data_IF_910757351111
#
_entry.id   IF_910757351111
#
_cell.length_a   1.000
_cell.length_b   1.000
_cell.length_c   1.000
_cell.angle_alpha   90.00
_cell.angle_beta   90.00
_cell.angle_gamma   90.00
#
_symmetry.space_group_name_H-M   'P 1'
#
loop_
_entity.id
_entity.type
_entity.pdbx_description
1 polymer ?
#
# COMPACT_ATOMS: atom_id res chain seq x y z
N UNK A 1 -7.02 -9.35 -27.68
CA UNK A 1 -7.57 -8.79 -26.04
C UNK A 1 -7.16 -9.16 -25.04
N UNK A 2 -7.11 -10.73 -24.91
CA UNK A 2 -6.85 -11.36 -23.26
C UNK A 2 -5.59 -11.24 -23.34
N UNK A 3 -4.06 -11.26 -24.18
CA UNK A 3 -2.79 -11.17 -23.88
C UNK A 3 -2.28 -9.78 -23.01
N UNK A 4 -3.14 -8.35 -23.74
CA UNK A 4 -3.03 -7.29 -22.81
C UNK A 4 -3.18 -7.52 -21.43
N UNK A 5 -4.36 -8.08 -21.46
CA UNK A 5 -5.56 -7.86 -19.90
C UNK A 5 -4.76 -8.93 -19.00
N UNK A 6 -3.90 -9.79 -19.48
CA UNK A 6 -2.82 -10.89 -19.20
C UNK A 6 -1.60 -10.06 -18.10
N UNK A 7 -0.92 -9.29 -19.03
CA UNK A 7 0.54 -8.46 -19.02
C UNK A 7 0.18 -7.56 -17.79
N UNK A 8 -1.16 -6.60 -18.13
CA UNK A 8 -1.88 -5.94 -16.59
C UNK A 8 -2.24 -6.41 -15.56
N UNK A 9 -2.23 -7.24 -15.19
CA UNK A 9 -2.90 -7.95 -14.11
C UNK A 9 -1.51 -8.53 -13.40
N UNK A 10 -0.49 -9.13 -14.17
CA UNK A 10 1.17 -9.59 -13.86
C UNK A 10 2.02 -7.95 -12.97
N UNK A 11 1.38 -6.87 -14.20
CA UNK A 11 2.27 -5.43 -13.57
C UNK A 11 1.40 -4.95 -11.96
N UNK A 12 -0.08 -5.09 -11.76
CA UNK A 12 -0.51 -4.99 -10.96
C UNK A 12 0.01 -5.64 -9.92
N UNK A 13 0.01 -7.12 -9.90
CA UNK A 13 0.56 -7.87 -8.76
C UNK A 13 2.37 -7.83 -8.14
N UNK A 14 2.53 -7.62 -8.92
CA UNK A 14 4.00 -7.11 -9.03
C UNK A 14 3.92 -5.64 -8.21
N UNK A 15 3.54 -4.57 -8.47
CA UNK A 15 3.20 -3.37 -7.72
C UNK A 15 2.54 -3.52 -6.36
N UNK A 16 1.69 -4.09 -6.40
CA UNK A 16 1.60 -4.49 -4.52
C UNK A 16 2.23 -5.46 -4.24
N UNK A 17 3.39 -6.17 -4.22
CA UNK A 17 4.53 -6.60 -3.78
C UNK A 17 5.15 -6.32 -3.49
N UNK A 18 5.97 -4.79 -4.32
CA UNK A 18 6.41 -3.99 -4.27
C UNK A 18 6.65 -2.77 -3.69
N UNK A 19 5.20 -2.55 -3.23
CA UNK A 19 4.39 -2.01 -1.90
C UNK A 19 4.31 -2.44 -0.35
N UNK A 20 3.83 -3.68 -0.67
CA UNK A 20 3.86 -4.34 0.51
C UNK A 20 5.06 -4.22 0.96
N UNK A 21 6.24 -4.75 0.39
CA UNK A 21 7.58 -4.73 0.55
C UNK A 21 8.25 -3.63 0.98
N UNK A 22 8.38 -2.46 0.65
CA UNK A 22 8.48 -1.10 0.56
C UNK A 22 7.86 -0.78 2.14
N UNK A 23 6.82 -1.00 2.38
CA UNK A 23 5.44 -0.61 3.80
C UNK A 23 6.40 -1.47 5.07
N UNK A 24 7.09 -2.47 4.41
CA UNK A 24 7.34 -3.84 5.73
C UNK A 24 8.47 -3.46 5.73
N UNK A 25 9.90 -3.02 4.62
CA UNK A 25 10.95 -2.38 5.51
C UNK A 25 10.94 -1.24 6.29
N UNK A 26 9.98 -0.18 6.21
CA UNK A 26 9.40 0.74 7.10
C UNK A 26 8.01 1.24 7.77
N UNK A 27 8.03 0.17 8.14
CA UNK A 27 6.53 0.02 8.71
C UNK A 27 5.92 0.54 10.25
N UNK A 28 7.06 1.33 10.79
CA UNK A 28 6.98 2.48 11.81
C UNK A 28 6.59 3.69 11.08
N UNK A 29 7.35 4.10 10.16
CA UNK A 29 6.79 5.57 8.76
C UNK A 29 5.80 5.61 8.52
N UNK A 30 5.31 3.87 7.86
CA UNK A 30 4.21 3.99 7.82
C UNK A 30 2.67 4.33 8.57
N UNK A 31 3.28 3.59 9.81
CA UNK A 31 2.56 3.66 10.96
C UNK A 31 2.27 5.24 11.18
N UNK A 32 3.16 6.09 11.16
CA UNK A 32 3.51 7.14 11.28
C UNK A 32 2.26 8.08 10.83
N UNK A 33 2.39 7.74 9.16
CA UNK A 33 1.51 7.89 8.20
C UNK A 33 -0.56 7.90 8.21
N UNK A 34 -0.74 6.32 8.96
CA UNK A 34 -1.92 6.26 9.37
C UNK A 34 -1.76 6.88 10.49
N UNK A 35 -1.52 7.07 11.77
CA UNK A 35 -1.78 8.15 12.44
C UNK A 35 -2.44 9.29 12.47
N UNK A 36 -1.48 9.96 11.53
CA UNK A 36 -1.63 11.40 11.24
C UNK A 36 -3.24 11.31 10.18
N UNK A 37 -3.68 10.36 9.31
CA UNK A 37 -4.88 10.61 9.41
C UNK A 37 -6.54 11.00 10.62
N UNK A 38 -5.85 10.68 11.72
CA UNK A 38 -6.53 11.57 12.84
C UNK A 38 -7.88 10.98 13.48
N UNK A 39 -7.99 9.31 12.70
CA UNK A 39 -9.15 8.63 13.04
C UNK A 39 -8.83 7.71 14.37
N UNK A 40 -7.94 7.24 14.22
CA UNK A 40 -7.08 6.30 15.49
C UNK A 40 -5.85 6.98 15.80
N UNK A 41 -5.67 7.08 17.10
CA UNK A 41 -4.48 8.01 17.72
C UNK A 41 -3.55 6.92 18.62
N UNK A 42 -4.23 5.51 18.76
CA UNK A 42 -3.67 4.65 19.54
C UNK A 42 -2.60 3.78 19.33
N UNK A 43 -1.24 3.70 19.36
CA UNK A 43 -0.19 3.58 18.79
C UNK A 43 0.15 1.76 18.10
N UNK A 44 -0.62 1.15 19.05
CA UNK A 44 -0.62 -0.22 19.26
C UNK A 44 -2.12 -0.71 18.10
N UNK A 45 -2.98 0.01 18.02
CA UNK A 45 -4.10 -0.21 16.83
C UNK A 45 -3.51 0.17 15.44
N UNK A 46 -3.20 1.27 15.33
CA UNK A 46 -1.86 1.96 14.05
C UNK A 46 -1.02 0.88 13.52
N UNK A 47 -0.53 0.20 14.45
CA UNK A 47 0.64 -0.42 14.26
C UNK A 47 0.50 -1.93 13.50
N UNK A 48 -0.97 -2.27 14.53
CA UNK A 48 -1.47 -3.74 14.05
C UNK A 48 -3.06 -3.28 12.53
N UNK A 49 -3.34 -1.86 12.45
CA UNK A 49 -3.32 -1.45 10.73
C UNK A 49 -2.67 -1.89 10.15
N UNK A 50 -1.52 -0.88 10.45
CA UNK A 50 -0.36 -1.00 9.39
C UNK A 50 -0.20 -2.85 9.08
N UNK A 51 0.51 -3.31 10.04
CA UNK A 51 0.32 -4.88 9.64
C UNK A 51 -0.86 -5.72 8.58
N UNK A 52 -1.88 -4.94 9.07
CA UNK A 52 -3.08 -5.58 8.49
C UNK A 52 -3.29 -5.23 6.91
N UNK A 53 -2.79 -3.84 6.72
CA UNK A 53 -2.88 -3.34 5.17
C UNK A 53 -1.71 -4.09 4.67
N UNK A 54 -0.29 -4.51 4.94
CA UNK A 54 0.66 -4.82 4.36
C UNK A 54 0.41 -6.34 3.93
N UNK A 55 0.22 -6.79 5.21
CA UNK A 55 -0.52 -8.49 4.30
C UNK A 55 -1.51 -8.85 3.64
N UNK A 56 -2.13 -7.99 3.66
CA UNK A 56 -3.56 -7.80 2.42
C UNK A 56 -3.06 -7.60 1.39
N UNK A 57 -2.07 -6.51 0.89
CA UNK A 57 -1.30 -6.27 -0.36
C UNK A 57 -0.33 -7.09 -0.30
N UNK A 58 0.31 -7.87 0.21
CA UNK A 58 1.03 -8.83 0.21
C UNK A 58 0.37 -10.24 -0.21
N UNK A 59 -0.80 -10.46 0.08
CA UNK A 59 -1.61 -11.54 -0.14
C UNK A 59 -2.23 -11.56 -1.16
N UNK A 60 -2.86 -10.58 -1.62
CA UNK A 60 -3.27 -9.99 -2.63
C UNK A 60 -2.41 -9.76 -4.29
N UNK A 61 -1.40 -9.75 -3.80
CA UNK A 61 -0.17 -9.76 -4.87
C UNK A 61 0.07 -11.19 -5.30
N UNK A 62 0.37 -12.06 -4.04
CA UNK A 62 0.77 -13.41 -4.42
C UNK A 62 -0.83 -14.53 -4.76
N UNK A 63 -2.03 -13.63 -4.74
CA UNK A 63 -3.14 -14.39 -5.41
C UNK A 63 -3.49 -14.04 -6.53
N UNK A 64 -2.55 -12.72 -7.17
CA UNK A 64 -3.08 -12.55 -8.95
C UNK A 64 -2.04 -13.18 -9.32
N UNK A 65 -0.66 -13.82 -8.68
CA UNK A 65 0.37 -14.47 -9.32
C UNK A 65 -0.19 -15.77 -9.46
N UNK A 66 -0.33 -16.46 -8.29
CA UNK A 66 -0.90 -17.90 -8.54
C UNK A 66 -1.86 -18.15 -9.27
N UNK A 67 -3.09 -17.23 -8.81
CA UNK A 67 -4.28 -17.60 -9.39
C UNK A 67 -4.06 -16.42 -10.60
N UNK A 68 -3.74 -17.51 -11.78
CA UNK A 68 -3.78 -17.39 -13.45
C UNK A 68 -5.04 -16.74 -13.88
N UNK A 69 -6.01 -16.56 -12.89
CA UNK A 69 -7.30 -16.24 -13.58
C UNK A 69 -7.58 -14.84 -13.66
N UNK A 70 -8.42 -14.66 -14.37
CA UNK A 70 -9.19 -13.05 -14.76
C UNK A 70 -10.46 -13.10 -14.30
N UNK A 71 -10.33 -13.48 -12.77
CA UNK A 71 -12.15 -13.93 -12.03
C UNK A 71 -12.00 -12.78 -11.75
N UNK A 72 -13.30 -12.14 -12.36
CA UNK A 72 -13.74 -11.14 -12.61
C UNK A 72 -14.24 -10.19 -11.34
N UNK A 73 -14.39 -11.46 -10.19
CA UNK A 73 -14.57 -10.86 -8.49
C UNK A 73 -12.92 -10.79 -8.14
N UNK A 74 -12.05 -11.30 -8.29
CA UNK A 74 -10.31 -10.86 -7.82
C UNK A 74 -10.08 -9.53 -8.38
N UNK A 75 -10.54 -9.36 -9.91
CA UNK A 75 -10.04 -8.01 -10.01
C UNK A 75 -10.81 -6.91 -9.52
N UNK A 76 -12.48 -6.82 -9.00
CA UNK A 76 -13.33 -6.14 -8.35
C UNK A 76 -12.80 -6.05 -7.06
N UNK A 77 -12.52 -6.97 -6.12
CA UNK A 77 -11.67 -6.76 -5.11
C UNK A 77 -10.23 -6.19 -5.09
N UNK A 78 -9.50 -6.40 -6.40
CA UNK A 78 -7.64 -5.15 -6.21
C UNK A 78 -8.42 -4.11 -6.52
N UNK A 79 -9.29 -3.87 -7.55
CA UNK A 79 -9.75 -2.21 -8.10
C UNK A 79 -10.55 -1.88 -6.58
N UNK A 80 -11.14 -2.42 -5.74
CA UNK A 80 -12.00 -1.68 -4.75
C UNK A 80 -10.58 -1.54 -3.95
N UNK A 81 -9.40 -2.30 -3.80
CA UNK A 81 -8.18 -2.13 -2.54
C UNK A 81 -7.39 -0.72 -2.83
N UNK A 82 -7.41 -1.07 -4.41
CA UNK A 82 -6.37 -0.26 -4.75
C UNK A 82 -7.26 1.04 -5.03
N UNK A 83 -8.79 1.53 -4.87
CA UNK A 83 -9.39 2.72 -4.98
C UNK A 83 -8.82 3.67 -3.54
N UNK A 84 -9.33 2.16 -2.39
CA UNK A 84 -9.25 2.43 -1.23
C UNK A 84 -8.09 3.44 -0.67
N UNK A 85 -7.03 2.57 -0.74
CA UNK A 85 -5.52 2.77 -0.76
C UNK A 85 -5.09 4.07 -1.19
N UNK A 86 -5.54 4.10 -3.15
CA UNK A 86 -4.94 5.71 -3.47
C UNK A 86 -5.66 6.97 -2.89
N UNK A 87 -7.02 6.75 -2.34
CA UNK A 87 -7.74 7.63 -1.92
C UNK A 87 -7.68 7.86 -0.59
N UNK A 88 -6.53 7.07 0.11
CA UNK A 88 -6.20 7.20 0.87
C UNK A 88 -4.82 8.40 1.22
N UNK A 89 -3.90 7.93 -0.07
CA UNK A 89 -2.41 8.48 -0.19
C UNK A 89 -3.21 9.61 -0.35
N UNK A 90 -4.01 10.02 -1.32
CA UNK A 90 -4.53 11.05 -2.14
C UNK A 90 -5.17 11.90 -1.02
N UNK A 91 -6.07 11.59 -0.37
CA UNK A 91 -6.16 12.98 0.83
C UNK A 91 -5.31 12.85 1.62
N UNK A 92 -4.07 12.33 2.45
CA UNK A 92 -3.38 12.41 2.94
C UNK A 92 -2.49 13.73 2.37
N UNK A 93 -2.37 13.52 0.86
CA UNK A 93 -1.76 14.51 -0.19
C UNK A 93 -1.92 16.07 0.22
N UNK A 94 -3.39 15.97 0.05
CA UNK A 94 -4.20 17.25 -0.15
C UNK A 94 -4.44 17.98 0.69
N UNK A 95 -4.60 17.26 1.90
CA UNK A 95 -5.25 17.74 3.56
C UNK A 95 -4.38 17.67 4.69
N UNK A 96 -3.10 17.11 4.30
CA UNK A 96 -2.14 17.00 5.64
C UNK A 96 -1.12 17.42 4.76
N UNK A 97 -0.63 18.15 3.97
CA UNK A 97 0.86 18.77 3.49
C UNK A 97 1.70 17.63 3.50
N UNK A 98 1.73 16.16 2.83
CA UNK A 98 2.14 15.42 3.08
C UNK A 98 3.57 15.13 2.01
N UNK A 99 4.34 16.61 2.42
CA UNK A 99 5.82 16.11 1.84
C UNK A 99 6.63 15.42 2.02
N UNK A 100 6.83 15.10 2.87
CA UNK A 100 8.41 14.51 3.73
C UNK A 100 7.66 12.86 4.28
N UNK A 101 6.57 12.68 5.00
CA UNK A 101 6.44 11.15 6.02
C UNK A 101 6.29 10.25 5.03
N UNK A 102 7.34 9.34 4.59
CA UNK A 102 6.85 7.81 4.93
C UNK A 102 6.47 6.65 3.75
N UNK A 103 5.56 7.52 2.83
CA UNK A 103 5.53 6.16 1.32
C UNK A 103 6.68 5.71 1.44
N UNK A 104 7.70 6.02 0.85
CA UNK A 104 9.04 5.72 0.54
C UNK A 104 10.07 4.84 1.64
N UNK A 105 9.63 5.57 3.11
CA UNK A 105 10.73 4.93 4.15
C UNK A 105 12.33 6.42 3.67
N UNK A 106 12.86 6.05 5.12
CA UNK A 106 14.00 6.95 5.18
C UNK A 106 14.97 6.87 4.14
N UNK A 107 14.64 6.34 2.68
CA UNK A 107 15.67 5.96 1.18
C UNK A 107 16.28 7.90 1.01
N UNK A 108 14.68 8.95 1.25
CA UNK A 108 14.77 9.90 0.53
C UNK A 108 15.62 11.01 1.42
N UNK A 109 15.11 10.56 3.32
CA UNK A 109 16.40 11.57 3.78
C UNK A 109 17.87 11.22 4.29
N UNK A 110 18.37 11.82 3.10
CA UNK A 110 19.72 12.43 3.34
C UNK A 110 20.16 13.01 3.99
N UNK A 111 19.49 14.20 4.65
CA UNK A 111 19.92 15.01 5.45
C UNK A 111 19.04 14.98 6.78
N UNK A 112 19.98 14.49 7.68
CA UNK A 112 19.83 14.58 9.60
C UNK A 112 21.15 14.15 10.09
N UNK A 113 22.01 14.42 9.93
CA UNK A 113 23.04 14.81 11.64
C UNK A 113 21.68 14.67 12.75
N UNK A 114 22.26 13.48 13.77
CA UNK A 114 22.15 13.93 15.50
C UNK A 114 22.82 12.78 15.63
#
# INVERSE_FOLDING_TARGET
MKKVTVGCVYFTAIMFLLSAFAKCVDIHSFAILISYFGIIREPVIVLSLAVLIVTMELTLGLTMIVSRVLHPSCLKVTLVVLAGLSGILVYGCLFKNLEDYGCFGSFVNKNTKF
#
